data_IF_618766263259
#
_entry.id   IF_618766263259
#
_cell.length_a   1.000
_cell.length_b   1.000
_cell.length_c   1.000
_cell.angle_alpha   90.00
_cell.angle_beta   90.00
_cell.angle_gamma   90.00
#
_symmetry.space_group_name_H-M   'P 1'
#
loop_
_entity.id
_entity.type
_entity.pdbx_description
1 polymer ?
#
# COMPACT_ATOMS: atom_id res chain seq x y z
N UNK A 1 -38.33 -8.36 11.31
CA UNK A 1 -36.95 -6.94 11.85
C UNK A 1 -36.56 -7.36 13.20
N UNK A 2 -38.02 -7.08 14.49
CA UNK A 2 -36.83 -7.41 15.91
C UNK A 2 -36.04 -8.40 16.40
N UNK A 3 -36.04 -9.61 15.35
CA UNK A 3 -35.51 -11.11 15.76
C UNK A 3 -33.64 -10.74 15.11
N UNK A 4 -34.43 -9.71 13.95
CA UNK A 4 -32.88 -9.68 13.04
C UNK A 4 -31.78 -8.57 13.80
N UNK A 5 -32.69 -7.72 14.66
CA UNK A 5 -32.19 -6.72 15.10
C UNK A 5 -31.26 -7.29 16.34
N UNK A 6 -31.78 -8.30 17.34
CA UNK A 6 -31.69 -8.71 18.62
C UNK A 6 -30.32 -9.58 17.63
N UNK A 7 -30.67 -10.59 16.90
CA UNK A 7 -29.47 -11.05 16.62
C UNK A 7 -28.08 -10.34 16.32
N UNK A 8 -28.82 -9.47 15.45
CA UNK A 8 -27.62 -8.48 15.09
C UNK A 8 -26.70 -7.75 16.85
N UNK A 9 -27.20 -7.98 17.80
CA UNK A 9 -26.88 -6.96 18.75
C UNK A 9 -26.29 -7.85 19.04
N UNK A 10 -26.73 -9.35 19.82
CA UNK A 10 -26.23 -10.43 20.15
C UNK A 10 -24.84 -11.06 19.61
N UNK A 11 -24.73 -10.80 17.96
CA UNK A 11 -23.19 -10.86 17.50
C UNK A 11 -22.52 -9.47 17.47
N UNK A 12 -23.18 -8.68 17.83
CA UNK A 12 -21.88 -7.41 17.93
C UNK A 12 -21.20 -7.38 19.73
N UNK A 13 -21.92 -7.96 20.18
CA UNK A 13 -21.59 -7.89 21.77
C UNK A 13 -20.69 -9.37 22.00
N UNK A 14 -20.81 -10.19 21.49
CA UNK A 14 -19.45 -11.61 21.53
C UNK A 14 -18.72 -10.90 20.34
N UNK A 15 -18.72 -10.13 19.43
CA UNK A 15 -17.36 -10.01 18.47
C UNK A 15 -16.61 -8.91 19.14
N UNK A 16 -17.86 -7.71 20.07
CA UNK A 16 -17.10 -6.51 20.13
C UNK A 16 -16.59 -6.40 21.52
N UNK A 17 -17.16 -7.05 22.55
CA UNK A 17 -17.41 -7.11 23.86
C UNK A 17 -16.99 -8.17 24.87
N UNK A 18 -17.26 -9.58 23.87
CA UNK A 18 -16.71 -10.93 24.67
C UNK A 18 -15.57 -11.22 24.34
N UNK A 19 -15.34 -11.61 22.54
CA UNK A 19 -14.13 -12.22 22.03
C UNK A 19 -13.19 -11.41 22.28
N UNK A 20 -12.95 -9.31 22.77
CA UNK A 20 -11.58 -8.95 22.61
C UNK A 20 -10.70 -9.42 23.31
N UNK A 21 -9.49 -9.50 23.30
CA UNK A 21 -8.62 -9.31 24.48
C UNK A 21 -8.76 -8.38 25.50
N UNK A 22 -8.82 -8.36 26.38
CA UNK A 22 -9.40 -7.65 27.63
C UNK A 22 -8.12 -6.48 28.04
N UNK A 23 -6.56 -6.55 27.38
CA UNK A 23 -5.53 -6.72 27.92
C UNK A 23 -5.32 -5.35 26.40
N UNK A 24 -6.05 -5.30 25.45
CA UNK A 24 -5.78 -4.67 24.26
C UNK A 24 -7.29 -3.47 24.61
N UNK A 25 -8.06 -3.49 25.18
CA UNK A 25 -9.37 -3.17 25.07
C UNK A 25 -9.54 -1.65 25.60
N UNK A 26 -8.42 -1.37 26.38
CA UNK A 26 -8.38 -0.12 26.79
C UNK A 26 -7.47 1.09 26.04
N UNK A 27 -7.04 -0.26 25.13
CA UNK A 27 -5.80 0.99 23.90
C UNK A 27 -6.37 1.75 22.90
N UNK A 28 -6.29 2.76 22.70
CA UNK A 28 -6.21 3.85 21.73
C UNK A 28 -6.46 3.37 20.26
N UNK A 29 -7.44 3.51 19.57
CA UNK A 29 -8.21 3.13 18.33
C UNK A 29 -7.98 1.25 17.78
N UNK A 30 -8.01 0.26 19.17
CA UNK A 30 -8.43 -0.87 19.60
C UNK A 30 -10.00 -0.96 19.81
N UNK A 31 -10.34 -0.21 21.09
CA UNK A 31 -10.96 -0.07 21.83
C UNK A 31 -12.36 -0.40 21.39
N UNK A 32 -12.85 -0.07 20.17
CA UNK A 32 -13.70 -0.14 19.30
C UNK A 32 -13.89 0.22 17.47
N UNK A 33 -14.72 -0.90 17.12
CA UNK A 33 -14.32 -1.34 15.81
C UNK A 33 -14.37 0.09 15.18
N UNK A 34 -15.48 0.74 15.51
CA UNK A 34 -15.98 2.43 14.54
C UNK A 34 -15.03 3.50 14.38
N UNK A 35 -13.92 3.41 15.41
CA UNK A 35 -12.50 3.83 15.26
C UNK A 35 -11.76 4.21 13.92
N UNK A 36 -11.08 2.51 13.85
CA UNK A 36 -10.58 2.35 12.87
C UNK A 36 -11.00 2.36 11.59
N UNK A 37 -12.75 1.99 11.47
CA UNK A 37 -13.20 2.11 10.23
C UNK A 37 -13.20 3.73 9.56
N UNK A 38 -13.85 4.30 10.52
CA UNK A 38 -13.79 5.98 10.40
C UNK A 38 -12.96 5.89 10.05
N UNK A 39 -11.47 6.00 10.65
CA UNK A 39 -10.24 6.93 10.23
C UNK A 39 -9.85 5.69 8.91
N UNK A 40 -9.90 4.82 8.41
CA UNK A 40 -9.75 3.85 6.98
C UNK A 40 -11.17 5.09 5.66
N UNK A 41 -12.12 5.37 6.37
CA UNK A 41 -12.77 5.73 5.81
C UNK A 41 -12.26 7.23 5.14
N UNK A 42 -12.54 7.93 6.62
CA UNK A 42 -11.64 9.45 6.17
C UNK A 42 -10.26 9.53 5.24
N UNK A 43 -9.60 8.36 5.67
CA UNK A 43 -8.34 8.14 5.29
C UNK A 43 -8.22 7.83 3.58
N UNK A 44 -9.62 6.60 2.84
CA UNK A 44 -9.44 6.66 1.50
C UNK A 44 -10.25 7.96 0.86
N UNK A 45 -11.36 8.53 1.32
CA UNK A 45 -11.97 9.75 0.93
C UNK A 45 -10.70 10.81 0.49
N UNK A 46 -9.56 11.19 1.83
CA UNK A 46 -8.80 11.79 1.82
C UNK A 46 -8.22 11.36 0.29
N UNK A 47 -7.26 10.49 0.52
CA UNK A 47 -6.39 10.10 -0.78
C UNK A 47 -7.11 10.09 -2.12
N UNK A 48 -8.30 9.28 -2.32
CA UNK A 48 -8.64 9.17 -3.73
C UNK A 48 -9.75 10.24 -4.16
N UNK A 49 -10.14 11.75 -3.27
CA UNK A 49 -11.36 12.05 -3.74
C UNK A 49 -10.67 13.60 -3.06
N UNK A 50 -10.55 13.73 -1.91
CA UNK A 50 -10.57 15.25 -1.18
C UNK A 50 -9.34 16.06 -1.47
N UNK A 51 -7.70 15.20 -1.46
CA UNK A 51 -6.86 15.56 -1.55
C UNK A 51 -6.30 15.49 -2.83
N UNK A 52 -6.80 15.16 -4.04
CA UNK A 52 -6.52 15.20 -5.21
C UNK A 52 -7.28 16.48 -5.76
N UNK A 53 -8.73 16.51 -5.31
CA UNK A 53 -8.72 17.59 -5.91
C UNK A 53 -8.59 19.19 -5.70
N UNK A 54 -8.36 18.88 -4.03
CA UNK A 54 -7.82 20.37 -3.51
C UNK A 54 -6.17 20.21 -3.80
N UNK A 55 -5.50 19.37 -4.46
CA UNK A 55 -4.38 19.78 -4.78
C UNK A 55 -4.26 20.03 -6.31
N UNK A 56 -5.43 19.83 -6.94
CA UNK A 56 -5.50 20.25 -8.83
C UNK A 56 -4.81 21.67 -8.66
N UNK A 57 -5.69 22.95 -7.97
CA UNK A 57 -5.00 23.75 -7.91
C UNK A 57 -3.74 24.44 -7.23
N UNK A 58 -3.37 23.62 -6.83
CA UNK A 58 -2.04 24.25 -5.73
C UNK A 58 -0.43 23.44 -6.78
N UNK A 59 0.17 24.49 -6.16
CA UNK A 59 1.75 23.40 -6.57
C UNK A 59 2.08 22.55 -5.89
N UNK A 60 2.59 21.38 -5.78
CA UNK A 60 3.04 20.46 -5.22
C UNK A 60 4.18 21.40 -4.15
N UNK A 61 3.85 20.45 -2.52
CA UNK A 61 4.01 21.15 -1.46
C UNK A 61 5.78 20.60 -1.19
N UNK A 62 6.46 21.06 -0.88
CA UNK A 62 7.64 21.33 -0.20
C UNK A 62 7.97 20.76 1.09
N UNK A 63 7.51 19.36 1.51
CA UNK A 63 7.39 18.63 2.94
C UNK A 63 8.68 17.50 2.83
N UNK A 64 10.54 17.91 2.25
CA UNK A 64 11.38 17.12 2.53
C UNK A 64 11.97 17.15 3.45
N UNK A 65 11.73 18.03 4.33
CA UNK A 65 12.38 18.07 6.05
C UNK A 65 11.39 17.28 6.48
N UNK A 66 10.10 16.95 6.43
CA UNK A 66 9.42 16.19 6.79
C UNK A 66 9.61 15.03 6.38
N UNK A 67 9.51 14.57 5.42
CA UNK A 67 9.82 13.61 5.03
C UNK A 67 11.13 12.79 5.72
N UNK A 68 12.56 13.73 5.43
CA UNK A 68 13.59 13.18 6.59
C UNK A 68 13.37 12.42 8.00
N UNK A 69 12.58 13.51 8.55
CA UNK A 69 11.87 13.36 10.40
C UNK A 69 10.91 12.15 10.26
N UNK A 70 10.20 12.00 9.42
CA UNK A 70 9.27 10.73 9.01
C UNK A 70 9.85 9.53 8.99
N UNK A 71 10.96 9.25 7.95
CA UNK A 71 11.21 7.90 7.21
C UNK A 71 12.69 7.81 8.62
N UNK A 72 13.34 8.81 8.92
CA UNK A 72 14.30 8.24 9.82
C UNK A 72 13.24 8.03 11.39
N UNK A 73 12.25 8.77 12.03
CA UNK A 73 11.68 7.89 12.71
C UNK A 73 10.53 6.32 12.25
N UNK A 74 10.35 5.91 11.02
CA UNK A 74 9.95 5.30 10.80
C UNK A 74 10.87 4.01 10.43
N UNK A 75 12.45 4.26 10.25
CA UNK A 75 12.82 3.26 10.41
C UNK A 75 14.04 2.80 11.84
N UNK A 76 13.77 4.00 13.07
CA UNK A 76 13.95 3.63 14.64
C UNK A 76 13.10 3.17 15.15
N UNK A 77 11.77 2.87 14.70
CA UNK A 77 10.52 2.38 15.56
C UNK A 77 10.25 0.92 14.35
N UNK A 78 10.58 0.70 13.33
CA UNK A 78 10.79 -0.53 12.85
C UNK A 78 11.91 -1.53 13.25
N UNK A 79 13.54 -0.34 13.45
CA UNK A 79 14.23 -1.34 13.89
C UNK A 79 14.26 -1.76 15.05
N UNK A 80 13.40 -1.06 16.17
CA UNK A 80 13.26 -1.49 17.77
C UNK A 80 11.99 -2.37 17.39
N UNK A 81 11.22 -2.43 16.50
CA UNK A 81 9.93 -3.52 16.74
C UNK A 81 10.53 -4.85 16.20
N UNK A 82 11.51 -4.77 15.39
CA UNK A 82 12.48 -5.75 14.90
C UNK A 82 13.61 -6.34 15.89
N UNK A 83 14.17 -5.78 16.67
CA UNK A 83 14.94 -6.55 17.10
C UNK A 83 14.45 -6.90 18.68
N UNK A 84 13.11 -6.54 19.39
CA UNK A 84 12.97 -6.72 20.59
C UNK A 84 12.08 -7.77 20.20
N UNK A 85 11.22 -7.78 18.91
CA UNK A 85 10.28 -9.23 18.19
C UNK A 85 11.20 -10.25 18.13
N UNK A 86 12.35 -10.11 17.57
CA UNK A 86 13.64 -10.99 17.16
C UNK A 86 14.14 -11.92 18.46
N UNK A 87 14.10 -10.98 19.52
CA UNK A 87 14.62 -11.48 21.15
C UNK A 87 13.83 -12.04 21.49
N UNK A 88 12.00 -12.08 21.04
CA UNK A 88 11.35 -13.23 21.74
C UNK A 88 10.93 -14.23 21.10
N UNK A 89 10.92 -13.94 19.62
CA UNK A 89 11.35 -15.30 18.46
C UNK A 89 12.55 -16.24 18.85
N UNK A 90 13.47 -15.36 18.99
CA UNK A 90 14.85 -16.65 19.31
C UNK A 90 15.16 -16.85 20.65
N UNK A 91 14.17 -16.69 21.76
CA UNK A 91 14.67 -17.00 22.84
C UNK A 91 13.63 -17.44 23.81
N UNK A 92 12.50 -17.02 23.18
CA UNK A 92 10.79 -17.42 24.26
C UNK A 92 9.58 -17.78 23.14
N UNK A 93 9.95 -17.79 22.07
CA UNK A 93 9.03 -18.46 21.18
C UNK A 93 9.02 -19.96 20.77
N UNK A 94 8.32 -20.41 19.93
CA UNK A 94 8.51 -21.93 19.37
C UNK A 94 8.43 -21.19 18.15
N UNK A 95 9.69 -22.06 17.49
CA UNK A 95 9.30 -21.25 15.87
C UNK A 95 8.14 -21.57 15.04
N UNK A 96 7.66 -22.97 15.45
CA UNK A 96 6.49 -23.63 14.79
C UNK A 96 5.62 -23.32 15.91
N UNK A 97 4.22 -23.25 15.28
CA UNK A 97 2.95 -23.04 16.16
C UNK A 97 3.44 -22.68 17.29
N UNK A 98 3.82 -21.68 17.61
CA UNK A 98 3.64 -20.87 19.00
C UNK A 98 2.48 -20.46 19.05
N UNK A 99 1.79 -20.65 20.44
CA UNK A 99 0.28 -20.42 21.24
C UNK A 99 0.28 -18.87 20.90
N UNK A 100 -1.00 -18.54 21.66
CA UNK A 100 -1.32 -17.04 22.17
C UNK A 100 -1.06 -17.05 23.77
N UNK A 101 0.05 -16.15 24.54
CA UNK A 101 -0.42 -16.11 25.86
C UNK A 101 -1.22 -14.71 26.14
N UNK A 102 -2.41 -15.46 26.99
CA UNK A 102 -3.25 -14.53 27.37
C UNK A 102 -3.36 -14.54 28.59
N UNK A 103 -2.27 -14.68 29.25
CA UNK A 103 -1.83 -14.21 31.16
C UNK A 103 -1.45 -12.76 30.89
N UNK A 104 -1.20 -12.35 32.16
CA UNK A 104 -0.85 -11.30 32.52
C UNK A 104 0.59 -11.22 32.97
N UNK A 105 1.21 -12.05 32.87
CA UNK A 105 2.79 -12.44 32.86
C UNK A 105 3.83 -11.33 32.17
N UNK A 106 4.69 -11.00 32.37
CA UNK A 106 6.07 -9.90 31.95
C UNK A 106 5.92 -10.07 30.83
N UNK A 107 6.34 -11.11 30.56
CA UNK A 107 6.45 -11.52 28.63
C UNK A 107 5.28 -11.47 27.75
N UNK A 108 3.78 -12.11 28.28
CA UNK A 108 2.59 -11.82 27.18
C UNK A 108 2.51 -10.45 27.39
N UNK A 109 2.55 -9.58 28.80
CA UNK A 109 2.38 -8.31 28.10
C UNK A 109 3.29 -7.01 27.30
N UNK A 110 4.64 -7.92 27.50
CA UNK A 110 5.72 -7.27 26.51
C UNK A 110 5.46 -7.39 24.94
N UNK A 111 4.97 -9.23 24.57
CA UNK A 111 4.49 -9.40 23.36
C UNK A 111 3.43 -8.42 22.89
N UNK A 112 2.33 -8.19 23.71
CA UNK A 112 1.29 -7.60 23.89
C UNK A 112 1.13 -6.10 23.13
N UNK A 113 2.71 -5.16 23.90
CA UNK A 113 2.45 -3.94 23.47
C UNK A 113 3.20 -4.04 22.24
N UNK A 114 3.92 -5.00 22.04
CA UNK A 114 5.02 -5.18 20.59
C UNK A 114 3.98 -5.30 19.61
N UNK A 115 3.12 -6.25 19.60
CA UNK A 115 2.02 -6.52 18.90
C UNK A 115 0.96 -4.76 18.68
N UNK A 116 0.73 -3.98 19.70
CA UNK A 116 -0.40 -2.67 19.69
C UNK A 116 1.02 -2.02 18.61
N UNK A 117 2.10 -1.66 19.38
CA UNK A 117 3.28 -0.61 18.39
C UNK A 117 3.29 -1.01 17.33
N UNK A 118 3.47 -2.36 16.93
CA UNK A 118 3.27 -3.06 15.07
C UNK A 118 1.69 -2.41 14.66
N UNK A 119 0.84 -1.82 15.81
CA UNK A 119 -0.41 -1.60 14.68
C UNK A 119 -0.13 -0.21 14.73
N UNK A 120 0.36 0.58 15.80
CA UNK A 120 0.66 2.03 15.34
C UNK A 120 1.40 2.55 14.40
N UNK A 121 2.46 1.61 14.57
CA UNK A 121 3.27 1.70 13.04
C UNK A 121 2.56 1.58 11.02
N UNK A 122 1.85 0.56 11.25
CA UNK A 122 0.58 0.03 10.17
C UNK A 122 -0.23 1.78 9.93
N UNK A 123 -0.90 2.48 11.22
CA UNK A 123 -1.30 3.48 11.07
C UNK A 123 -0.17 4.70 10.65
N UNK A 124 0.70 4.81 10.74
CA UNK A 124 1.80 5.93 10.21
C UNK A 124 2.05 5.69 9.17
N UNK A 125 1.92 4.14 8.29
CA UNK A 125 2.35 3.73 6.80
C UNK A 125 1.19 4.14 6.43
N UNK A 126 0.13 5.02 6.01
CA UNK A 126 -1.11 5.66 6.09
C UNK A 126 -0.22 6.91 5.34
N UNK A 127 0.45 7.56 6.21
CA UNK A 127 0.98 8.90 5.86
C UNK A 127 2.02 8.90 4.81
N UNK A 128 2.13 7.51 4.43
CA UNK A 128 3.07 7.76 3.10
C UNK A 128 2.04 8.24 1.26
N UNK A 129 0.55 7.43 1.77
CA UNK A 129 -0.03 8.59 0.68
C UNK A 129 -0.75 9.77 1.09
N UNK A 130 -0.95 10.19 1.89
CA UNK A 130 -1.01 11.18 2.28
C UNK A 130 0.03 12.51 1.74
N UNK A 131 1.48 11.94 1.93
CA UNK A 131 3.00 12.80 1.10
C UNK A 131 2.43 12.93 -0.34
N UNK A 132 2.44 11.68 -0.76
CA UNK A 132 2.00 11.22 -2.73
C UNK A 132 1.04 12.22 -2.49
N UNK A 133 -0.05 12.06 -2.13
CA UNK A 133 -1.14 13.85 -2.22
C UNK A 133 -0.48 14.53 -2.64
N UNK A 134 -0.01 15.28 -1.34
CA UNK A 134 0.58 16.73 -0.87
C UNK A 134 1.70 16.77 -1.82
N UNK A 135 2.79 16.11 -2.70
CA UNK A 135 3.31 16.02 -3.54
C UNK A 135 3.08 15.90 -5.05
N UNK A 136 1.53 15.96 -5.36
CA UNK A 136 1.20 15.45 -6.53
C UNK A 136 2.30 14.53 -7.29
N UNK A 137 2.58 12.98 -6.23
CA UNK A 137 3.19 11.98 -6.84
C UNK A 137 1.71 11.05 -7.30
N UNK A 138 0.91 11.16 -7.69
CA UNK A 138 -0.43 10.51 -7.87
C UNK A 138 0.46 9.09 -8.48
N UNK A 139 1.14 8.85 -9.39
CA UNK A 139 1.59 7.76 -10.07
C UNK A 139 1.86 6.59 -9.13
N UNK A 140 2.80 6.94 -7.73
CA UNK A 140 2.88 6.32 -6.93
C UNK A 140 1.60 5.81 -5.76
N UNK A 141 0.03 6.05 -5.85
CA UNK A 141 -0.79 5.80 -5.36
C UNK A 141 -1.19 4.63 -5.99
N UNK A 142 -0.45 3.54 -6.07
CA UNK A 142 -1.02 2.65 -7.24
C UNK A 142 -2.28 1.93 -6.29
N UNK A 143 -3.02 0.65 -6.87
CA UNK A 143 -4.14 -0.07 -6.39
C UNK A 143 -2.97 -0.99 -5.45
N UNK A 144 -2.31 -1.45 -5.67
CA UNK A 144 -1.08 -2.51 -4.92
C UNK A 144 -0.71 -1.42 -3.32
N UNK A 145 -0.39 -0.42 -3.60
CA UNK A 145 -0.07 0.60 -2.40
C UNK A 145 -1.16 1.09 -1.43
N UNK A 146 -2.47 1.19 -2.31
CA UNK A 146 -3.42 1.37 -1.61
C UNK A 146 -4.28 0.47 -0.63
N UNK A 147 -4.39 -0.91 -1.89
CA UNK A 147 -5.10 -2.03 -1.01
C UNK A 147 -3.76 -2.67 -0.21
N UNK A 148 -2.53 -2.54 0.17
CA UNK A 148 -2.12 -2.98 0.96
C UNK A 148 -1.77 -2.28 2.16
N UNK A 149 -1.63 -1.01 2.19
CA UNK A 149 -1.80 0.20 3.57
C UNK A 149 -3.26 -0.13 4.46
N UNK A 150 -4.81 0.11 3.12
CA UNK A 150 -5.57 -0.28 4.18
C UNK A 150 -6.07 -1.33 4.67
N UNK A 151 -5.45 -2.76 4.04
CA UNK A 151 -5.78 -4.11 4.05
C UNK A 151 -5.33 -4.33 5.27
N UNK A 152 -3.54 -3.95 5.63
CA UNK A 152 -3.01 -4.00 6.71
C UNK A 152 -3.19 -3.95 8.03
N UNK A 153 -3.58 -2.46 7.93
CA UNK A 153 -4.57 -1.80 9.42
C UNK A 153 -5.35 -2.41 9.83
N UNK A 154 -6.50 -2.68 8.64
CA UNK A 154 -7.50 -3.57 9.07
C UNK A 154 -7.35 -5.26 9.68
N UNK A 155 -6.53 -5.56 8.95
CA UNK A 155 -5.92 -7.34 9.34
C UNK A 155 -5.13 -6.88 10.72
N UNK A 156 -4.12 -6.44 11.22
CA UNK A 156 -3.40 -6.02 12.24
C UNK A 156 -4.51 -5.61 13.07
N UNK A 157 -5.35 -4.84 13.07
CA UNK A 157 -6.47 -4.51 14.05
C UNK A 157 -7.44 -5.45 14.50
N UNK A 158 -7.26 -6.66 13.40
CA UNK A 158 -8.49 -8.02 14.00
C UNK A 158 -7.32 -8.96 15.21
N UNK A 159 -5.95 -8.79 14.47
CA UNK A 159 -5.29 -9.17 15.03
C UNK A 159 -4.86 -9.34 16.10
N UNK A 160 -4.55 -7.62 16.66
CA UNK A 160 -4.71 -7.43 18.14
C UNK A 160 -5.73 -7.37 18.63
N UNK A 161 -7.04 -7.01 18.47
CA UNK A 161 -8.20 -7.26 18.72
C UNK A 161 -8.42 -9.03 19.51
N UNK A 162 -7.92 -9.76 18.93
CA UNK A 162 -8.77 -10.71 19.54
C UNK A 162 -7.30 -12.21 19.44
N UNK A 163 -6.00 -11.88 18.95
CA UNK A 163 -4.86 -12.42 19.42
C UNK A 163 -3.57 -11.78 19.03
N UNK A 164 -3.21 -10.89 20.44
CA UNK A 164 -2.14 -10.58 20.31
C UNK A 164 -1.06 -11.06 21.02
N UNK A 165 -0.48 -12.31 19.97
CA UNK A 165 0.57 -12.54 20.20
C UNK A 165 0.49 -13.97 19.26
N UNK A 166 1.65 -15.05 19.69
CA UNK A 166 1.87 -16.22 18.99
C UNK A 166 2.44 -16.51 18.22
N UNK A 167 1.94 -17.58 16.52
CA UNK A 167 2.23 -17.75 15.86
C UNK A 167 2.65 -16.34 14.60
N UNK A 168 1.42 -15.62 14.54
CA UNK A 168 1.25 -14.56 13.54
C UNK A 168 2.15 -13.61 13.70
N UNK A 169 2.67 -13.05 15.13
CA UNK A 169 3.35 -12.49 14.96
C UNK A 169 4.89 -12.30 14.33
N UNK A 170 5.73 -13.82 13.42
CA UNK A 170 6.40 -13.42 13.03
C UNK A 170 6.39 -12.68 11.57
N UNK A 171 5.17 -12.61 11.17
CA UNK A 171 4.67 -11.67 9.82
C UNK A 171 5.26 -10.07 10.43
N UNK A 172 5.02 -9.96 11.36
CA UNK A 172 5.43 -8.68 11.64
C UNK A 172 6.83 -8.50 12.02
N UNK A 173 7.62 -9.35 12.28
CA UNK A 173 8.66 -9.42 12.51
C UNK A 173 9.21 -9.29 11.34
N UNK A 174 9.49 -10.22 10.22
CA UNK A 174 10.22 -9.76 8.70
C UNK A 174 9.75 -8.59 8.22
N UNK A 175 8.13 -8.46 8.13
CA UNK A 175 7.69 -6.89 7.45
C UNK A 175 8.43 -5.90 8.24
N UNK A 176 8.76 -5.92 9.54
CA UNK A 176 9.31 -4.68 10.50
C UNK A 176 10.85 -4.32 9.95
N UNK A 177 11.40 -5.90 9.52
CA UNK A 177 12.72 -5.41 9.38
C UNK A 177 13.11 -4.88 8.30
N UNK A 178 11.98 -5.59 6.62
CA UNK A 178 12.27 -4.88 5.15
C UNK A 178 11.23 -3.45 5.38
N UNK A 179 10.74 -3.06 6.19
CA UNK A 179 10.16 -1.96 6.44
C UNK A 179 11.62 -0.66 6.82
N UNK A 180 12.38 -1.49 7.58
CA UNK A 180 13.36 -0.42 8.19
C UNK A 180 14.32 -0.69 7.27
N UNK A 181 14.57 -1.24 6.49
CA UNK A 181 15.36 -1.55 4.91
C UNK A 181 14.81 -0.13 4.08
N UNK A 182 13.35 -0.50 3.75
CA UNK A 182 12.91 0.29 2.60
C UNK A 182 12.38 1.92 3.16
N UNK A 183 12.69 1.79 4.32
CA UNK A 183 12.32 3.32 4.77
C UNK A 183 13.51 3.93 4.83
N UNK A 184 14.50 3.12 5.40
CA UNK A 184 15.74 3.80 5.16
C UNK A 184 15.88 4.31 3.94
N UNK A 185 15.85 3.50 2.85
CA UNK A 185 16.00 3.66 1.09
C UNK A 185 15.50 5.22 1.36
N UNK A 186 13.78 4.87 1.47
CA UNK A 186 13.33 6.99 1.30
C UNK A 186 13.86 7.64 1.73
N UNK A 187 14.23 7.53 3.09
CA UNK A 187 15.44 8.83 3.82
C UNK A 187 16.59 8.95 3.21
N UNK A 188 17.06 7.80 2.54
CA UNK A 188 18.69 8.09 1.18
C UNK A 188 17.80 9.17 0.50
N UNK A 189 17.30 8.85 0.11
CA UNK A 189 16.66 9.08 -1.78
C UNK A 189 15.68 11.05 -1.25
N UNK A 190 15.64 11.27 -0.14
CA UNK A 190 15.19 12.64 -0.42
C UNK A 190 16.57 13.27 0.53
N UNK A 191 17.68 13.10 0.94
CA UNK A 191 18.83 13.41 1.35
C UNK A 191 19.54 13.47 0.57
N UNK A 192 19.85 12.40 -0.42
CA UNK A 192 20.55 12.49 -1.71
C UNK A 192 19.63 12.10 -2.68
N UNK A 193 19.40 13.18 -3.95
CA UNK A 193 18.27 12.54 -5.00
C UNK A 193 18.76 11.88 -5.79
N UNK A 194 20.38 11.65 -6.09
CA UNK A 194 21.43 10.70 -6.44
C UNK A 194 20.65 9.34 -6.22
N UNK A 195 20.63 9.32 -4.95
CA UNK A 195 19.93 7.93 -4.78
C UNK A 195 18.69 7.12 -5.81
N UNK A 196 18.23 7.93 -6.22
CA UNK A 196 16.39 8.29 -6.48
C UNK A 196 16.60 7.35 -7.78
N UNK A 197 17.82 7.57 -8.76
CA UNK A 197 18.23 7.24 -10.07
C UNK A 197 19.02 5.92 -9.76
N UNK A 198 19.34 5.25 -8.94
CA UNK A 198 19.60 4.17 -8.64
C UNK A 198 18.59 3.13 -8.81
N UNK A 199 18.71 2.09 -9.75
CA UNK A 199 17.63 1.10 -10.28
C UNK A 199 17.87 -0.20 -9.30
N UNK A 200 19.41 -0.60 -9.40
CA UNK A 200 19.53 -1.62 -8.51
C UNK A 200 19.13 -1.37 -7.19
N UNK A 201 19.04 -0.76 -6.16
CA UNK A 201 18.72 -0.31 -5.10
C UNK A 201 17.04 -0.64 -4.77
N UNK A 202 16.17 0.22 -5.74
CA UNK A 202 14.83 -0.41 -6.10
C UNK A 202 14.42 -1.66 -5.86
N UNK A 203 15.36 -2.40 -7.30
CA UNK A 203 15.33 -4.01 -7.43
C UNK A 203 15.70 -4.85 -6.39
N UNK A 204 16.42 -4.39 -5.95
CA UNK A 204 17.13 -5.72 -4.75
C UNK A 204 15.89 -5.42 -3.57
N UNK A 205 15.52 -4.26 -3.00
CA UNK A 205 14.05 -4.13 -2.18
C UNK A 205 13.25 -4.32 -2.28
N UNK A 206 12.73 -4.83 -3.80
CA UNK A 206 11.54 -5.85 -4.05
C UNK A 206 11.93 -6.62 -3.97
N UNK A 207 13.14 -7.55 -4.70
CA UNK A 207 13.70 -8.26 -4.50
C UNK A 207 13.32 -9.43 -2.89
N UNK A 208 13.83 -8.55 -2.13
CA UNK A 208 13.70 -8.39 -0.48
C UNK A 208 11.82 -8.98 -0.27
N UNK A 209 11.39 -7.65 -0.25
CA UNK A 209 9.99 -7.79 -0.30
C UNK A 209 8.97 -9.05 -0.98
N UNK A 210 9.21 -9.60 -2.18
CA UNK A 210 9.10 -11.02 -2.68
C UNK A 210 9.45 -12.23 -1.70
N UNK A 211 10.46 -11.76 -1.32
CA UNK A 211 11.06 -13.03 -0.51
C UNK A 211 10.57 -12.82 1.03
N UNK A 212 10.19 -11.54 1.69
CA UNK A 212 9.09 -12.19 2.90
C UNK A 212 8.13 -12.38 2.48
N UNK A 213 7.05 -12.32 1.35
CA UNK A 213 5.75 -12.69 0.84
C UNK A 213 5.40 -14.24 1.12
N UNK A 214 6.47 -14.84 0.40
CA UNK A 214 7.20 -16.16 0.46
C UNK A 214 7.51 -16.56 1.66
N UNK A 215 7.82 -15.99 2.35
CA UNK A 215 8.45 -16.63 3.44
C UNK A 215 6.97 -16.65 4.59
N UNK A 216 5.98 -15.64 4.64
CA UNK A 216 5.24 -15.30 5.04
C UNK A 216 4.40 -16.83 5.14
N UNK A 217 3.78 -16.62 3.72
CA UNK A 217 2.95 -18.17 3.19
C UNK A 217 3.48 -18.86 3.51
N UNK A 218 5.14 -19.67 3.54
CA UNK A 218 5.64 -20.57 4.32
C UNK A 218 5.37 -20.64 5.75
N UNK A 219 5.37 -20.38 6.48
CA UNK A 219 5.47 -20.08 7.75
C UNK A 219 3.63 -19.88 8.10
N UNK A 220 3.04 -19.05 7.42
CA UNK A 220 1.63 -19.42 7.77
C UNK A 220 0.69 -20.81 7.10
N UNK A 221 1.30 -21.24 6.09
CA UNK A 221 0.93 -22.64 5.79
C UNK A 221 1.30 -24.03 6.51
N UNK A 222 2.24 -23.59 7.12
CA UNK A 222 2.24 -24.85 8.28
C UNK A 222 1.35 -24.99 9.38
N UNK A 223 0.92 -24.29 9.53
CA UNK A 223 -0.28 -24.13 10.82
C UNK A 223 -1.75 -24.40 10.07
N UNK A 224 -1.96 -24.82 8.68
CA UNK A 224 -2.69 -25.22 7.78
C UNK A 224 -2.23 -27.27 8.17
N UNK A 225 -1.69 -27.24 7.63
CA UNK A 225 -1.72 -28.88 7.58
C UNK A 225 -1.01 -29.64 8.76
N UNK A 226 -0.66 -28.20 10.39
CA UNK A 226 -0.28 -29.37 11.65
C UNK A 226 -1.35 -29.16 12.41
N UNK A 227 -1.98 -30.59 12.71
CA UNK A 227 -3.11 -30.51 13.25
C UNK A 227 -3.46 -30.45 14.98
N UNK A 228 -2.30 -30.89 15.54
CA UNK A 228 -1.89 -30.93 16.94
C UNK A 228 -1.75 -29.42 17.38
N UNK A 229 -1.92 -28.37 16.64
CA UNK A 229 -1.55 -26.94 16.97
C UNK A 229 -2.23 -26.16 17.66
N UNK A 230 -1.84 -25.77 18.44
CA UNK A 230 -2.87 -24.87 19.87
C UNK A 230 -2.92 -23.61 19.27
N UNK A 231 -2.20 -23.21 18.23
CA UNK A 231 -2.19 -22.06 17.38
C UNK A 231 -3.76 -21.70 16.17
N UNK A 232 -4.79 -20.71 16.65
CA UNK A 232 -6.20 -20.79 16.04
C UNK A 232 -5.63 -20.54 14.50
N UNK A 233 -6.33 -22.17 14.09
CA UNK A 233 -6.57 -22.18 12.23
C UNK A 233 -6.97 -20.92 11.37
N UNK A 234 -8.12 -20.31 12.05
CA UNK A 234 -8.85 -19.97 11.35
C UNK A 234 -8.18 -18.78 10.84
N UNK A 235 -6.71 -18.25 11.68
CA UNK A 235 -6.22 -17.44 11.15
C UNK A 235 -5.21 -17.26 10.05
N UNK A 236 -5.23 -18.54 9.39
CA UNK A 236 -4.56 -18.85 8.51
C UNK A 236 -5.13 -18.48 7.43
N UNK A 237 -6.73 -18.94 7.35
CA UNK A 237 -7.24 -18.80 6.29
C UNK A 237 -7.87 -17.01 6.19
N UNK A 238 -6.90 -16.14 7.12
CA UNK A 238 -7.63 -15.19 6.80
C UNK A 238 -5.91 -14.50 6.43
N UNK A 239 -5.21 -14.51 6.92
CA UNK A 239 -3.77 -14.25 6.43
C UNK A 239 -2.76 -14.56 5.22
N UNK A 240 -3.49 -16.25 5.11
CA UNK A 240 -2.57 -16.57 3.87
C UNK A 240 -2.88 -16.27 2.55
N UNK A 241 -4.59 -15.99 2.20
CA UNK A 241 -4.97 -15.63 1.07
C UNK A 241 -4.32 -14.09 0.78
N UNK A 242 -4.34 -13.27 1.80
CA UNK A 242 -3.82 -11.59 2.27
C UNK A 242 -2.37 -11.84 1.28
N UNK A 243 -1.80 -12.74 2.17
CA UNK A 243 0.28 -12.85 1.89
C UNK A 243 -0.05 -13.03 0.33
N UNK A 244 -0.14 -14.32 0.30
CA UNK A 244 -0.14 -14.71 -1.32
C UNK A 244 -0.65 -14.22 -2.71
N UNK A 245 -1.85 -13.18 -2.00
CA UNK A 245 -2.20 -12.31 -3.48
C UNK A 245 -1.40 -11.00 -2.97
N UNK A 246 -0.40 -10.84 -2.12
CA UNK A 246 0.52 -9.92 -2.19
C UNK A 246 1.66 -10.38 -2.16
N UNK A 247 2.04 -11.54 -2.87
CA UNK A 247 3.31 -12.11 -3.27
C UNK A 247 2.95 -12.04 -4.85
N UNK A 248 1.69 -12.29 -5.84
CA UNK A 248 1.06 -12.39 -7.10
C UNK A 248 1.19 -10.93 -7.03
N UNK A 249 0.80 -9.78 -6.43
CA UNK A 249 1.27 -8.62 -6.65
C UNK A 249 2.40 -7.76 -7.23
N UNK A 250 3.23 -8.89 -5.94
CA UNK A 250 4.74 -7.90 -6.27
C UNK A 250 5.34 -8.52 -7.13
N UNK A 251 5.44 -9.90 -7.66
CA UNK A 251 5.60 -10.53 -8.78
C UNK A 251 5.41 -9.95 -9.93
N UNK A 252 4.07 -9.76 -10.28
CA UNK A 252 3.84 -8.88 -11.37
C UNK A 252 4.38 -7.42 -11.46
N UNK A 253 4.18 -6.81 -10.41
CA UNK A 253 5.06 -5.52 -10.43
C UNK A 253 7.07 -5.47 -10.81
N UNK A 254 7.49 -6.77 -10.64
CA UNK A 254 8.77 -7.06 -10.31
C UNK A 254 8.92 -7.51 -12.02
N UNK A 255 7.87 -8.29 -12.83
CA UNK A 255 7.96 -8.81 -13.64
C UNK A 255 7.92 -7.51 -15.15
N UNK A 256 7.26 -6.99 -14.96
CA UNK A 256 6.35 -5.41 -15.44
C UNK A 256 7.80 -4.50 -15.58
N UNK A 257 8.32 -4.25 -14.33
CA UNK A 257 8.99 -3.52 -14.26
C UNK A 257 10.46 -3.59 -14.38
N UNK A 258 10.87 -4.52 -13.90
CA UNK A 258 12.74 -5.31 -14.42
C UNK A 258 12.96 -6.16 -15.13
N UNK A 259 11.75 -6.47 -15.57
CA UNK A 259 12.00 -8.06 -16.94
C UNK A 259 11.03 -7.47 -18.13
N UNK A 260 10.33 -7.37 -18.46
CA UNK A 260 9.68 -6.95 -19.74
C UNK A 260 9.82 -5.71 -20.36
N UNK A 261 10.82 -4.83 -19.99
CA UNK A 261 11.36 -3.34 -20.54
C UNK A 261 11.07 -3.55 -22.02
N UNK A 262 10.74 -2.53 -22.78
CA UNK A 262 10.50 -2.81 -24.17
C UNK A 262 12.05 -2.50 -24.89
N UNK A 263 12.37 -3.24 -25.48
CA UNK A 263 14.04 -2.69 -26.24
C UNK A 263 13.52 -1.67 -26.80
N UNK A 264 14.32 -0.49 -26.68
CA UNK A 264 14.24 0.52 -27.38
C UNK A 264 14.38 -0.16 -28.51
N UNK A 265 13.48 0.40 -29.53
CA UNK A 265 13.43 -0.04 -31.02
C UNK A 265 14.74 0.89 -31.85
N UNK A 266 15.95 0.34 -31.69
CA UNK A 266 16.90 0.55 -32.82
C UNK A 266 16.22 0.41 -34.17
N UNK A 267 15.77 2.26 -34.40
CA UNK A 267 15.38 2.41 -35.79
C UNK A 267 16.41 2.06 -36.41
N UNK A 268 16.44 1.13 -37.45
CA UNK A 268 17.08 0.56 -38.30
C UNK A 268 16.83 1.39 -39.29
N UNK A 269 18.04 2.86 -39.67
CA UNK A 269 18.02 3.66 -40.94
C UNK A 269 19.01 2.64 -41.57
N UNK A 270 17.96 1.82 -42.64
CA UNK A 270 18.30 1.62 -44.08
C UNK A 270 17.82 2.97 -44.65
N UNK A 271 18.88 3.83 -45.32
CA UNK A 271 18.52 4.46 -46.06
C UNK A 271 19.60 3.84 -47.31
N UNK A 272 19.77 4.08 -48.34
CA UNK A 272 20.58 3.24 -49.61
C UNK A 272 21.33 4.24 -50.21
N UNK A 273 22.26 4.12 -50.65
CA UNK A 273 22.84 5.06 -51.70
C UNK A 273 23.93 6.36 -51.48
N UNK A 274 25.02 6.45 -51.60
CA UNK A 274 25.95 6.16 -52.31
C UNK A 274 27.49 6.18 -52.49
N UNK A 275 28.03 5.80 -53.69
CA UNK A 275 29.15 6.02 -53.91
C UNK A 275 29.91 7.18 -53.26
N UNK A 276 31.63 7.10 -53.39
CA UNK A 276 32.43 7.60 -53.70
C UNK A 276 33.80 7.45 -52.75
N UNK A 277 34.86 6.11 -53.20
CA UNK A 277 36.31 6.23 -52.91
C UNK A 277 37.19 7.15 -52.66
N UNK A 278 38.26 6.49 -51.89
CA UNK A 278 39.11 6.73 -51.34
C UNK A 278 40.08 7.71 -50.84
N UNK A 279 40.71 7.95 -49.53
CA UNK A 279 42.48 8.15 -49.52
C UNK A 279 42.28 9.76 -48.67
N UNK A 280 43.24 9.62 -47.77
CA UNK A 280 44.49 10.89 -47.10
C UNK A 280 44.45 11.46 -46.12
N UNK A 281 45.77 10.92 -45.50
CA UNK A 281 46.03 11.83 -44.11
C UNK A 281 46.04 13.21 -43.94
N UNK A 282 46.25 13.26 -42.70
CA UNK A 282 47.08 14.48 -41.71
C UNK A 282 46.75 16.42 -41.66
N UNK A 283 46.50 16.51 -39.92
CA UNK A 283 46.84 17.69 -39.68
C UNK A 283 46.22 19.18 -39.49
N UNK A 284 45.75 19.41 -38.23
CA UNK A 284 45.97 20.76 -38.13
C UNK A 284 44.86 21.58 -38.13
N UNK A 285 44.32 22.11 -37.19
CA UNK A 285 44.22 23.51 -36.75
C UNK A 285 42.43 24.23 -36.73
N UNK A 286 42.25 24.26 -35.64
CA UNK A 286 41.06 25.57 -34.80
C UNK A 286 40.36 26.00 -35.76
N UNK A 287 39.04 26.61 -35.13
CA UNK A 287 38.23 27.81 -35.10
C UNK A 287 37.29 27.62 -34.44
N UNK A 288 37.21 28.92 -33.08
CA UNK A 288 36.30 28.76 -32.45
C UNK A 288 35.10 29.23 -32.92
N UNK A 289 33.54 28.51 -33.06
CA UNK A 289 32.80 29.73 -33.58
C UNK A 289 31.67 28.63 -32.20
N UNK A 290 31.57 30.27 -31.94
CA UNK A 290 30.53 30.95 -30.56
C UNK A 290 29.19 30.60 -31.12
N UNK A 291 28.23 29.24 -31.15
CA UNK A 291 27.05 29.78 -31.13
C UNK A 291 26.08 28.35 -30.77
N UNK A 292 26.97 27.49 -30.31
CA UNK A 292 26.70 25.56 -29.57
C UNK A 292 26.20 25.85 -28.36
N UNK A 293 25.96 27.09 -27.67
CA UNK A 293 25.50 27.17 -26.07
C UNK A 293 24.34 27.33 -26.16
N UNK A 294 23.69 27.88 -27.03
CA UNK A 294 21.91 28.20 -27.12
C UNK A 294 21.10 26.58 -27.09
N UNK A 295 21.54 25.93 -28.60
CA UNK A 295 21.19 24.78 -28.56
C UNK A 295 21.28 23.49 -27.89
N UNK A 296 22.18 23.24 -26.92
CA UNK A 296 22.56 22.56 -25.95
C UNK A 296 21.79 22.88 -24.33
N UNK A 297 20.98 24.05 -24.36
CA UNK A 297 20.20 24.45 -23.22
C UNK A 297 18.44 24.07 -23.65
N UNK A 298 18.41 24.28 -25.03
CA UNK A 298 17.03 24.06 -25.86
C UNK A 298 16.72 22.41 -25.49
N UNK A 299 18.24 21.85 -25.92
CA UNK A 299 17.69 19.97 -25.75
C UNK A 299 17.84 19.54 -24.65
N UNK A 300 18.27 19.61 -23.39
CA UNK A 300 17.77 19.56 -21.97
C UNK A 300 16.73 19.77 -21.13
N UNK A 301 16.43 20.93 -22.34
CA UNK A 301 14.36 21.19 -21.25
C UNK A 301 13.81 20.61 -22.20
N UNK A 302 13.98 19.90 -23.10
CA UNK A 302 12.94 19.37 -23.66
C UNK A 302 12.98 17.61 -23.46
N UNK A 303 14.11 16.86 -22.79
CA UNK A 303 14.43 15.78 -22.22
C UNK A 303 13.98 15.76 -20.74
N UNK A 304 13.74 16.62 -19.59
CA UNK A 304 12.92 16.47 -18.61
C UNK A 304 11.69 15.92 -18.36
N UNK A 305 10.92 15.96 -19.64
CA UNK A 305 9.35 16.07 -19.98
C UNK A 305 8.95 14.64 -20.41
N UNK A 306 9.85 13.83 -20.63
CA UNK A 306 9.82 12.80 -21.82
C UNK A 306 9.87 11.32 -20.91
N UNK A 307 10.42 11.31 -20.07
CA UNK A 307 10.17 9.57 -19.62
C UNK A 307 9.13 9.03 -19.09
N UNK A 308 8.69 8.35 -19.81
CA UNK A 308 7.31 7.44 -20.13
C UNK A 308 6.17 7.25 -19.93
N UNK A 309 5.35 8.34 -20.69
CA UNK A 309 4.18 8.03 -21.25
C UNK A 309 4.13 6.59 -22.09
N UNK A 310 3.77 5.79 -21.11
CA UNK A 310 2.97 4.50 -22.24
C UNK A 310 1.87 4.67 -21.61
N UNK A 311 0.77 4.28 -23.03
CA UNK A 311 -0.48 4.12 -23.41
C UNK A 311 -1.62 3.66 -22.38
N UNK A 312 -0.89 2.42 -21.55
CA UNK A 312 -1.63 1.48 -20.34
C UNK A 312 -2.00 2.22 -19.30
N UNK A 313 -1.49 3.49 -18.67
CA UNK A 313 -1.60 4.42 -17.87
C UNK A 313 -2.97 4.97 -17.60
N UNK A 314 -3.09 5.28 -18.84
CA UNK A 314 -4.60 5.93 -19.51
C UNK A 314 -5.54 4.95 -19.26
N UNK A 315 -5.31 3.94 -19.38
CA UNK A 315 -6.42 2.62 -19.13
C UNK A 315 -7.01 1.87 -17.92
N UNK A 316 -5.57 2.33 -17.09
CA UNK A 316 -5.86 1.75 -15.76
C UNK A 316 -6.72 3.06 -15.00
N UNK A 317 -6.45 4.16 -15.24
CA UNK A 317 -7.37 4.92 -15.15
C UNK A 317 -8.70 5.82 -15.39
N UNK A 318 -9.05 5.23 -16.90
CA UNK A 318 -9.75 4.72 -17.59
C UNK A 318 -10.65 3.68 -17.04
N UNK A 319 -10.39 2.35 -16.58
CA UNK A 319 -11.34 1.17 -16.15
C UNK A 319 -11.61 1.75 -14.42
N UNK A 320 -10.50 2.35 -14.01
CA UNK A 320 -11.28 2.96 -12.70
C UNK A 320 -12.46 4.17 -12.52
N UNK A 321 -11.78 5.06 -13.53
CA UNK A 321 -13.25 6.11 -13.83
C UNK A 321 -14.64 5.27 -14.65
N UNK A 322 -14.77 4.29 -15.25
CA UNK A 322 -15.49 3.45 -15.69
C UNK A 322 -16.08 2.42 -14.51
N UNK A 323 -15.11 2.15 -14.02
CA UNK A 323 -15.89 1.25 -12.77
C UNK A 323 -16.99 2.01 -12.06
N UNK A 324 -15.84 3.20 -11.72
CA UNK A 324 -16.83 3.91 -10.95
C UNK A 324 -18.40 4.51 -11.49
N UNK A 325 -17.95 4.82 -13.06
CA UNK A 325 -19.23 5.15 -13.73
C UNK A 325 -20.51 4.28 -13.80
N UNK A 326 -20.15 3.00 -13.69
CA UNK A 326 -20.62 1.80 -13.63
C UNK A 326 -21.24 1.48 -12.60
N UNK A 327 -20.57 1.46 -11.23
CA UNK A 327 -21.02 1.81 -9.56
C UNK A 327 -22.37 3.01 -9.18
N UNK A 328 -22.08 4.01 -10.11
CA UNK A 328 -22.60 5.26 -10.37
C UNK A 328 -24.22 5.21 -10.82
N UNK A 329 -23.93 4.47 -12.49
CA UNK A 329 -25.48 3.68 -13.08
C UNK A 329 -26.19 2.63 -12.17
N UNK A 330 -25.49 2.46 -11.67
CA UNK A 330 -26.10 0.62 -11.29
C UNK A 330 -26.70 1.71 -9.46
N UNK A 331 -26.14 2.35 -8.95
CA UNK A 331 -26.97 3.62 -7.90
C UNK A 331 -27.64 3.66 -8.80
N UNK A 332 -27.72 4.72 -9.80
CA UNK A 332 -28.61 5.71 -10.31
C UNK A 332 -30.26 5.05 -10.89
N UNK A 333 -30.24 3.36 -11.68
CA UNK A 333 -30.89 2.76 -11.84
C UNK A 333 -32.07 1.71 -10.05
N UNK A 334 -31.31 1.67 -9.07
CA UNK A 334 -32.10 1.78 -8.04
C UNK A 334 -32.44 2.65 -6.85
N UNK A 335 -32.83 3.76 -7.49
CA UNK A 335 -33.65 4.68 -7.09
C UNK A 335 -35.41 4.24 -6.60
N UNK A 336 -35.77 3.60 -5.88
CA UNK A 336 -37.37 3.60 -5.72
C UNK A 336 -37.86 4.78 -6.07
N UNK A 337 -38.79 4.66 -7.27
CA UNK A 337 -39.72 5.72 -8.07
C UNK A 337 -40.34 6.36 -7.29
N UNK A 338 -40.88 7.13 -5.95
CA UNK A 338 -41.80 7.11 -5.27
C UNK A 338 -42.40 8.78 -5.79
N UNK A 339 -42.09 9.44 -7.04
CA UNK A 339 -43.09 10.23 -7.35
C UNK A 339 -44.01 9.84 -8.48
N UNK A 340 -44.41 8.84 -8.42
CA UNK A 340 -45.76 8.28 -9.36
C UNK A 340 -47.31 8.06 -8.23
N UNK A 341 -46.85 7.95 -7.06
CA UNK A 341 -48.03 7.55 -6.14
C UNK A 341 -48.16 8.84 -5.69
N UNK A 342 -48.35 9.96 -5.65
CA UNK A 342 -48.99 11.42 -6.00
C UNK A 342 -49.76 12.04 -6.44
N UNK A 343 -49.89 11.19 -7.66
CA UNK A 343 -50.94 11.74 -8.64
C UNK A 343 -52.03 10.85 -9.41
N UNK A 344 -51.76 9.53 -8.71
CA UNK A 344 -53.02 8.92 -9.05
C UNK A 344 -54.63 8.88 -8.03
N UNK A 345 -53.79 9.68 -6.53
CA UNK A 345 -55.25 9.67 -5.69
C UNK A 345 -55.59 11.09 -5.94
N UNK A 346 -55.41 11.65 -6.96
CA UNK A 346 -56.14 12.75 -6.68
C UNK A 346 -57.21 12.72 -8.15
N UNK A 347 -57.67 12.09 -8.88
CA UNK A 347 -58.52 11.41 -10.24
C UNK A 347 -59.23 10.52 -9.84
N UNK A 348 -59.46 10.00 -8.46
CA UNK A 348 -60.55 8.72 -8.09
C UNK A 348 -61.24 9.28 -7.05
N UNK A 349 -61.99 10.50 -6.63
CA UNK A 349 -62.69 11.35 -5.58
C UNK A 349 -63.14 12.48 -6.42
N UNK A 350 -63.74 12.23 -7.78
CA UNK A 350 -64.75 13.42 -8.36
C UNK A 350 -65.99 12.76 -8.96
N UNK A 351 -66.80 11.81 -8.30
CA UNK A 351 -68.43 11.57 -9.06
C UNK A 351 -68.85 10.29 -7.88
N UNK A 352 -69.47 10.95 -6.76
CA UNK A 352 -70.51 10.23 -6.28
C UNK A 352 -71.28 11.32 -5.59
N UNK A 353 -72.37 11.59 -6.49
CA UNK A 353 -73.61 12.82 -5.20
C UNK A 353 -73.37 14.12 -4.76
#
# INVERSE_FOLDING_TARGET
>A
MALILKKSWEAYQLLFEELPDPRMKNLPLLAKPYEVITLLTLYLMFVLKWGPKWMEKRPPFNIDKVLIIYNLLQVLACSYLFVASAYVWGWKYKWICEPVDFSYNDDAIFVTRLTYLYFILKLLDLMDTVFFVLRKKFNQVSFLHLYHHTGMVLLVWGANTYIPGGHGTFIGVINSFVHSVMYFYYFLTVVNPSYKQSIWWKKHITQLQILQFFWCVVHMGIIVFKPDCEYPRWTSAVFLPQDLFMLVLFVDFYIKTYIKKPKAKLEDKNDSNSKYVANGSTIAETAIDSNSIEDSKKVLINNENSISYTLEDKCEFEQLSNAILKVRKLGALNKPNNDKKMKEDKFKNGNHK
#
